data_IF_903428372543
#
_entry.id   IF_903428372543
#
_cell.length_a   1.000
_cell.length_b   1.000
_cell.length_c   1.000
_cell.angle_alpha   90.00
_cell.angle_beta   90.00
_cell.angle_gamma   90.00
#
_symmetry.space_group_name_H-M   'P 1'
#
loop_
_entity.id
_entity.type
_entity.pdbx_description
1 polymer ?
#
# COMPACT_ATOMS: atom_id res chain seq x y z
N UNK A 1 -7.71 3.95 -18.70
CA UNK A 1 -8.36 4.70 -18.08
C UNK A 1 -7.22 5.60 -16.99
N UNK A 2 -6.89 7.33 -17.29
CA UNK A 2 -6.36 8.15 -16.69
C UNK A 2 -6.65 8.14 -15.29
N UNK A 3 -6.05 7.67 -14.59
CA UNK A 3 -6.10 8.36 -12.72
C UNK A 3 -4.76 9.26 -12.80
N UNK A 4 -5.08 10.66 -12.97
CA UNK A 4 -4.29 11.45 -13.04
C UNK A 4 -4.26 12.49 -11.55
N UNK A 5 -4.57 11.62 -10.54
CA UNK A 5 -4.16 12.83 -9.33
C UNK A 5 -2.73 12.57 -8.99
N UNK A 6 -1.80 12.08 -9.16
CA UNK A 6 -0.66 12.31 -9.43
C UNK A 6 0.04 13.64 -9.50
N UNK A 7 -0.36 14.69 -10.97
CA UNK A 7 0.00 15.34 -11.76
C UNK A 7 1.62 15.52 -11.38
N UNK A 8 2.42 14.81 -12.06
CA UNK A 8 3.88 14.32 -11.96
C UNK A 8 4.17 13.96 -10.68
N UNK A 9 3.47 13.76 -9.47
CA UNK A 9 4.16 13.27 -8.47
C UNK A 9 3.72 12.13 -7.97
N UNK A 10 4.89 11.57 -7.04
CA UNK A 10 4.64 10.44 -6.54
C UNK A 10 3.52 9.92 -5.94
N UNK A 11 2.64 8.70 -6.17
CA UNK A 11 1.64 8.49 -6.05
C UNK A 11 1.33 7.25 -5.36
N UNK A 12 0.83 7.61 -3.46
CA UNK A 12 0.85 6.30 -2.36
C UNK A 12 -0.85 5.74 -2.32
N UNK A 13 -1.00 4.48 -2.82
CA UNK A 13 -2.28 4.45 -2.83
C UNK A 13 -2.92 3.34 -1.90
N UNK A 14 -3.99 3.34 -1.17
CA UNK A 14 -4.21 2.46 -0.19
C UNK A 14 -5.80 1.71 -0.69
N UNK A 15 -6.31 0.79 -0.81
CA UNK A 15 -7.15 0.04 -1.29
C UNK A 15 -7.66 -0.69 -0.17
N UNK A 16 -8.80 -0.62 -0.02
CA UNK A 16 -9.89 -1.49 1.22
C UNK A 16 -11.19 -0.74 1.54
N UNK A 17 -11.98 -1.33 2.40
CA UNK A 17 -12.80 -1.07 3.02
C UNK A 17 -13.07 -0.10 3.92
N UNK A 18 -13.33 0.80 4.63
CA UNK A 18 -12.70 1.79 6.05
C UNK A 18 -13.67 1.03 7.08
N UNK A 19 -12.44 -0.11 7.65
CA UNK A 19 -12.66 -0.86 8.48
C UNK A 19 -11.40 -0.31 10.43
N UNK A 20 -11.77 -0.43 11.16
CA UNK A 20 -10.33 -0.14 12.36
C UNK A 20 -9.20 -1.01 12.31
N UNK A 21 -9.57 -2.32 11.64
CA UNK A 21 -8.34 -3.29 11.38
C UNK A 21 -7.78 -2.92 10.18
N UNK A 22 -8.17 -1.73 9.13
CA UNK A 22 -7.33 -1.84 8.20
C UNK A 22 -6.59 -0.32 8.32
N UNK A 23 -6.43 0.52 9.34
CA UNK A 23 -5.55 1.60 9.79
C UNK A 23 -6.00 2.90 8.65
N UNK A 24 -6.92 3.23 7.93
CA UNK A 24 -6.76 4.56 7.36
C UNK A 24 -6.78 5.25 8.21
N UNK A 25 -6.94 5.57 10.01
CA UNK A 25 -6.80 6.55 10.75
C UNK A 25 -4.67 6.42 10.71
N UNK A 26 -4.56 5.88 10.65
CA UNK A 26 -2.91 5.64 10.89
C UNK A 26 -2.31 6.52 9.98
N UNK A 27 -2.86 6.10 8.73
CA UNK A 27 -2.28 6.75 7.04
C UNK A 27 -2.77 8.07 7.10
N UNK A 28 -3.80 8.51 7.92
CA UNK A 28 -4.10 9.60 7.64
C UNK A 28 -3.12 10.81 8.67
N UNK A 29 -3.06 9.98 9.95
CA UNK A 29 -1.90 10.54 11.07
C UNK A 29 -0.49 10.78 10.53
N UNK A 30 -0.03 9.60 9.71
CA UNK A 30 1.01 9.71 8.83
C UNK A 30 1.23 10.94 8.41
N UNK A 31 0.26 11.04 6.76
CA UNK A 31 0.38 12.32 6.38
C UNK A 31 0.31 13.23 6.99
N UNK A 32 -0.46 13.78 8.14
CA UNK A 32 -0.27 15.25 8.82
C UNK A 32 0.55 14.99 9.50
N UNK A 33 1.74 14.36 9.93
CA UNK A 33 2.92 14.46 10.11
C UNK A 33 3.94 14.68 9.24
N UNK A 34 4.08 14.11 8.02
CA UNK A 34 4.40 15.43 7.05
C UNK A 34 4.79 16.42 6.94
N UNK A 35 6.50 16.86 6.94
CA UNK A 35 6.81 18.52 6.35
C UNK A 35 5.98 18.52 5.79
N UNK A 36 5.12 20.11 5.57
CA UNK A 36 4.27 20.47 3.78
C UNK A 36 5.37 20.54 2.70
N UNK A 37 6.40 20.28 3.16
CA UNK A 37 7.66 20.54 1.57
C UNK A 37 7.70 19.12 1.23
N UNK A 38 7.49 18.61 2.29
CA UNK A 38 7.37 16.54 1.55
C UNK A 38 6.23 16.27 1.61
N UNK A 39 5.43 16.59 1.89
CA UNK A 39 3.91 16.05 1.74
C UNK A 39 3.60 16.65 0.23
N UNK A 40 3.74 17.81 -0.40
CA UNK A 40 3.90 18.83 -1.80
C UNK A 40 4.30 17.97 -2.79
N UNK A 41 5.45 17.14 -2.31
CA UNK A 41 5.94 16.26 -3.38
C UNK A 41 5.12 14.88 -4.05
N UNK A 42 3.81 14.35 -3.39
CA UNK A 42 3.73 13.26 -3.29
C UNK A 42 2.06 13.43 -3.17
N UNK A 43 1.11 12.62 -3.89
CA UNK A 43 -0.42 12.22 -4.01
C UNK A 43 -0.73 10.75 -2.84
N UNK A 44 -2.20 10.97 -2.34
CA UNK A 44 -2.01 9.98 -1.39
C UNK A 44 -3.39 9.83 -1.71
N UNK A 45 -4.08 8.75 -2.04
CA UNK A 45 -5.27 8.46 -2.77
C UNK A 45 -5.89 7.27 -2.03
N UNK A 46 -6.87 6.93 -1.00
CA UNK A 46 -7.60 6.62 -0.45
C UNK A 46 -8.87 6.14 -1.20
N UNK A 47 -8.79 4.48 -1.71
CA UNK A 47 -9.78 3.67 -2.41
C UNK A 47 -10.70 3.06 -1.47
N UNK A 48 -11.47 3.33 -1.37
CA UNK A 48 -12.50 1.95 -0.22
C UNK A 48 -14.02 2.51 0.21
N UNK A 49 -15.05 1.52 0.25
CA UNK A 49 -16.05 2.05 0.90
C UNK A 49 -16.10 2.29 2.13
N UNK A 50 -16.76 2.89 3.25
CA UNK A 50 -17.17 3.49 4.55
C UNK A 50 -17.85 2.35 4.81
N UNK A 51 -17.35 1.82 5.67
CA UNK A 51 -17.78 0.71 6.83
C UNK A 51 -17.77 1.63 7.71
N UNK A 52 -16.79 2.28 8.68
CA UNK A 52 -16.89 3.18 9.67
C UNK A 52 -16.92 4.36 9.27
N UNK A 53 -17.98 5.27 9.82
CA UNK A 53 -18.46 6.63 9.81
C UNK A 53 -17.13 7.45 9.96
N UNK A 54 -16.12 7.14 11.15
CA UNK A 54 -15.32 7.68 12.19
C UNK A 54 -14.00 8.17 11.11
N UNK A 55 -13.89 6.88 10.42
CA UNK A 55 -12.59 6.37 9.94
C UNK A 55 -12.77 7.43 8.39
N UNK A 56 -13.83 7.55 7.64
CA UNK A 56 -14.72 8.00 7.01
C UNK A 56 -14.29 9.67 6.98
N UNK A 57 -14.79 9.97 8.29
CA UNK A 57 -14.92 11.35 8.86
C UNK A 57 -13.47 12.01 8.74
N UNK A 58 -12.48 11.26 9.44
CA UNK A 58 -11.18 11.36 9.17
C UNK A 58 -10.34 11.63 7.91
N UNK A 59 -11.09 10.65 7.19
CA UNK A 59 -10.73 10.98 5.69
C UNK A 59 -10.62 12.22 5.01
N UNK A 60 -12.14 12.77 4.92
CA UNK A 60 -12.67 13.31 4.43
C UNK A 60 -12.28 14.85 4.89
N UNK A 61 -11.67 14.74 6.25
CA UNK A 61 -11.21 16.29 7.34
C UNK A 61 -9.62 16.20 6.29
N UNK A 62 -8.94 15.08 5.64
CA UNK A 62 -8.02 14.77 5.29
C UNK A 62 -7.94 15.78 4.14
N UNK A 63 -8.90 15.24 3.37
CA UNK A 63 -8.88 15.51 2.03
C UNK A 63 -9.38 17.25 1.99
N UNK A 64 -10.27 17.79 3.03
CA UNK A 64 -10.33 19.11 3.09
C UNK A 64 -9.03 19.89 3.35
N UNK A 65 -8.48 19.45 4.52
CA UNK A 65 -7.18 20.35 4.94
C UNK A 65 -6.12 20.41 3.94
N UNK A 66 -5.86 19.30 2.50
CA UNK A 66 -4.90 19.09 2.12
C UNK A 66 -5.85 18.73 0.26
N UNK A 67 -6.36 19.62 -0.30
CA UNK A 67 -6.93 19.20 -1.54
C UNK A 67 -6.31 18.95 -2.22
N UNK A 68 -5.26 19.20 -2.44
CA UNK A 68 -4.32 19.26 -3.80
C UNK A 68 -3.00 18.43 -3.69
N UNK A 69 -3.40 17.20 -2.39
CA UNK A 69 -2.43 16.24 -2.26
C UNK A 69 -2.90 14.52 -1.79
N UNK A 70 -4.33 14.94 -1.38
CA UNK A 70 -4.70 14.52 -1.01
C UNK A 70 -6.22 13.53 -1.57
N UNK A 71 -6.71 12.74 -1.96
CA UNK A 71 -7.75 11.87 -2.54
C UNK A 71 -8.76 11.12 -1.83
N UNK A 72 -9.80 10.83 -2.35
CA UNK A 72 -11.00 9.81 -2.19
C UNK A 72 -11.45 9.65 -2.96
N UNK A 73 -11.82 7.78 -3.71
CA UNK A 73 -12.63 7.29 -4.18
C UNK A 73 -13.44 6.57 -3.73
N UNK A 74 -14.68 6.22 -3.35
CA UNK A 74 -15.51 5.35 -2.74
C UNK A 74 -15.47 4.19 -3.50
N UNK A 75 -15.22 3.70 -4.70
CA UNK A 75 -15.35 2.61 -5.83
C UNK A 75 -14.09 2.80 -6.57
N UNK A 76 -13.54 1.58 -7.22
CA UNK A 76 -13.33 1.68 -8.47
C UNK A 76 -13.12 0.36 -9.07
N UNK A 77 -13.40 0.09 -10.39
CA UNK A 77 -14.05 -1.15 -10.89
C UNK A 77 -12.72 -1.89 -11.48
N UNK A 78 -12.81 -3.36 -11.85
CA UNK A 78 -11.62 -3.56 -12.30
C UNK A 78 -10.42 -3.13 -12.64
N UNK A 79 -10.98 -2.74 -13.83
CA UNK A 79 -10.01 -2.14 -14.97
C UNK A 79 -9.29 -0.72 -14.39
N UNK A 80 -9.94 0.23 -13.60
CA UNK A 80 -9.68 0.99 -13.03
C UNK A 80 -8.30 1.10 -11.58
N UNK A 81 -8.82 -0.14 -10.97
CA UNK A 81 -7.60 -0.75 -9.92
C UNK A 81 -6.30 -1.38 -10.38
N UNK A 82 -6.52 -1.68 -11.91
CA UNK A 82 -5.52 -2.58 -12.75
C UNK A 82 -4.79 -0.94 -13.43
N UNK A 83 -5.39 0.24 -13.80
CA UNK A 83 -4.97 1.75 -14.11
C UNK A 83 -4.17 1.91 -12.97
N UNK A 84 -4.80 2.14 -12.15
CA UNK A 84 -4.40 2.33 -10.32
C UNK A 84 -3.16 1.99 -10.30
N UNK A 85 -2.88 0.54 -10.53
CA UNK A 85 -1.19 -0.69 -9.92
C UNK A 85 -0.69 0.09 -10.91
N UNK A 86 -1.05 0.20 -12.22
CA UNK A 86 0.09 0.45 -13.61
C UNK A 86 0.69 1.72 -13.28
N UNK A 87 -0.07 3.08 -12.70
CA UNK A 87 0.33 4.16 -12.76
C UNK A 87 0.84 4.88 -11.01
N UNK A 88 0.17 3.84 -9.90
CA UNK A 88 1.16 4.16 -8.52
C UNK A 88 2.57 3.95 -8.62
N UNK A 89 2.69 5.06 -7.64
CA UNK A 89 4.58 4.89 -7.13
C UNK A 89 4.43 3.94 -6.00
N UNK A 90 3.50 3.70 -4.58
CA UNK A 90 3.76 2.47 -3.95
C UNK A 90 2.46 2.52 -3.74
N UNK A 91 2.14 1.01 -3.21
CA UNK A 91 1.01 0.93 -1.80
C UNK A 91 1.25 1.04 -0.88
N UNK A 92 0.52 1.21 0.24
CA UNK A 92 0.55 1.90 1.65
C UNK A 92 -0.62 0.56 2.20
N UNK A 93 -0.30 -0.28 3.07
CA UNK A 93 -1.07 -1.15 4.20
C UNK A 93 -0.91 -0.73 5.29
N UNK A 94 -1.15 0.05 6.39
CA UNK A 94 -1.33 0.80 7.19
C UNK A 94 -2.33 -0.59 8.78
N UNK A 95 -2.81 -1.79 7.96
CA UNK A 95 -3.59 -2.47 8.46
C UNK A 95 -3.11 -3.10 9.96
N UNK A 96 -3.91 -3.29 10.61
CA UNK A 96 -4.11 -3.81 12.44
C UNK A 96 -3.78 -4.96 12.29
N UNK A 97 -4.78 -5.58 11.28
CA UNK A 97 -4.86 -7.11 10.99
C UNK A 97 -4.98 -7.39 9.77
N UNK A 98 -4.03 -8.26 8.70
CA UNK A 98 -4.79 -8.21 7.14
C UNK A 98 -3.72 -9.51 7.16
N UNK A 99 -4.26 -10.87 7.08
CA UNK A 99 -3.21 -12.00 6.49
C UNK A 99 -2.87 -11.90 5.15
N UNK A 100 -3.76 -11.30 4.58
CA UNK A 100 -3.37 -11.50 3.20
C UNK A 100 -3.38 -10.24 2.37
N UNK A 101 -3.50 -8.80 2.15
CA UNK A 101 -4.14 -8.08 1.57
C UNK A 101 -3.89 -7.83 0.55
N UNK A 102 -4.81 -8.05 -0.49
CA UNK A 102 -4.98 -8.51 -1.77
C UNK A 102 -4.23 -6.92 -3.11
N UNK A 103 -4.77 -6.24 -2.47
CA UNK A 103 -4.08 -4.90 -3.34
C UNK A 103 -2.77 -4.71 -3.29
N UNK A 104 -1.80 -5.54 -2.04
CA UNK A 104 -0.39 -5.21 -2.25
C UNK A 104 -0.27 -6.37 -3.51
N UNK A 105 -0.75 -7.66 -3.15
CA UNK A 105 -0.16 -8.76 -4.16
C UNK A 105 -0.58 -8.33 -5.65
N UNK A 106 -1.20 -7.34 -5.67
CA UNK A 106 -1.57 -6.76 -6.88
C UNK A 106 -0.89 -5.51 -7.22
N UNK A 107 -0.43 -5.21 -6.46
CA UNK A 107 0.73 -3.80 -6.39
C UNK A 107 1.88 -4.73 -6.97
N UNK A 108 2.84 -5.67 -6.56
CA UNK A 108 3.69 -6.68 -6.58
C UNK A 108 3.61 -7.25 -8.36
N UNK A 109 2.65 -7.42 -8.65
CA UNK A 109 2.43 -7.74 -10.08
C UNK A 109 2.85 -6.85 -10.83
N UNK A 110 2.13 -5.59 -10.63
CA UNK A 110 3.11 -4.24 -11.77
C UNK A 110 4.49 -4.20 -10.87
N UNK A 111 5.07 -4.84 -10.24
CA UNK A 111 6.16 -4.24 -9.40
C UNK A 111 6.12 -2.96 -8.51
N UNK A 112 5.58 -2.90 -7.74
CA UNK A 112 5.07 -1.27 -7.04
C UNK A 112 5.59 -2.23 -5.62
N UNK A 113 6.64 -1.08 -5.25
CA UNK A 113 7.06 -1.43 -3.62
C UNK A 113 5.70 -1.16 -2.73
N UNK A 114 5.38 -1.85 -1.39
CA UNK A 114 4.81 -1.72 -0.63
C UNK A 114 5.43 -0.97 0.89
N UNK A 115 4.45 -0.32 1.35
CA UNK A 115 4.68 0.25 3.17
C UNK A 115 3.65 -0.61 3.87
N UNK A 116 4.20 -1.19 4.66
CA UNK A 116 2.67 -2.38 5.15
C UNK A 116 2.86 -1.89 6.97
N UNK A 117 2.22 -2.39 7.60
CA UNK A 117 2.36 -2.59 8.96
C UNK A 117 3.31 -4.19 9.23
N UNK A 118 3.97 -4.18 10.55
CA UNK A 118 4.09 -5.72 11.06
C UNK A 118 2.90 -6.67 11.03
N UNK A 119 1.66 -5.91 11.57
CA UNK A 119 0.36 -6.86 11.62
C UNK A 119 -0.05 -7.01 10.29
N UNK A 120 0.75 -7.76 8.92
CA UNK A 120 -0.03 -7.91 7.84
C UNK A 120 0.66 -9.18 7.58
N UNK A 121 0.52 -10.10 6.64
CA UNK A 121 0.84 -11.30 6.73
C UNK A 121 1.98 -11.41 5.72
N UNK A 122 2.14 -10.14 4.83
CA UNK A 122 3.30 -10.04 3.95
C UNK A 122 4.26 -9.14 4.07
N UNK A 123 4.08 -8.31 5.20
CA UNK A 123 5.57 -8.10 6.16
C UNK A 123 6.46 -9.19 6.41
N UNK A 124 6.24 -9.72 6.86
CA UNK A 124 7.01 -11.57 6.72
C UNK A 124 8.15 -11.80 5.65
N UNK A 125 7.29 -11.52 4.52
CA UNK A 125 7.70 -11.86 3.25
C UNK A 125 9.06 -10.60 2.85
N UNK A 126 8.76 -9.30 2.67
CA UNK A 126 9.36 -8.11 2.30
C UNK A 126 10.77 -7.88 2.96
N UNK A 127 11.58 -7.42 2.02
CA UNK A 127 12.99 -7.69 2.16
C UNK A 127 13.00 -5.78 1.92
N UNK A 128 13.42 -5.57 3.59
CA UNK A 128 13.58 -4.26 3.52
C UNK A 128 14.25 -3.45 3.01
N UNK A 129 14.25 -1.99 2.05
CA UNK A 129 14.35 -1.48 1.04
C UNK A 129 15.00 -1.74 -0.36
N UNK A 130 14.35 -3.39 -0.55
CA UNK A 130 14.88 -4.19 -1.60
C UNK A 130 13.32 -4.58 -2.49
N UNK A 131 12.39 -4.54 -2.17
CA UNK A 131 10.65 -4.75 -2.11
C UNK A 131 9.87 -3.97 -1.63
N UNK A 132 10.04 -3.62 -0.61
CA UNK A 132 8.88 -2.56 0.11
C UNK A 132 9.85 -1.98 1.24
N UNK A 133 8.88 -1.71 2.45
CA UNK A 133 8.98 -1.31 3.74
C UNK A 133 8.34 -2.00 4.44
N UNK A 134 8.35 -2.00 5.91
CA UNK A 134 7.64 -2.64 7.14
C UNK A 134 8.15 -1.44 8.31
N UNK A 135 7.15 -0.71 8.44
CA UNK A 135 6.61 -0.19 9.63
C UNK A 135 6.13 -1.22 10.83
N UNK A 136 6.35 -0.17 12.54
CA UNK A 136 6.10 -1.24 13.65
C UNK A 136 5.19 -0.67 14.28
N UNK A 137 4.34 -1.23 15.42
CA UNK A 137 3.98 -0.64 16.65
C UNK A 137 2.54 0.39 16.24
N UNK A 138 2.01 0.05 15.14
CA UNK A 138 0.51 1.17 14.58
C UNK A 138 1.09 2.63 14.45
N UNK A 139 1.97 2.38 14.48
CA UNK A 139 3.01 4.01 14.91
C UNK A 139 2.48 4.80 13.75
N UNK A 140 2.11 6.04 13.47
CA UNK A 140 2.05 6.74 12.75
C UNK A 140 3.08 7.63 12.51
N UNK A 141 3.94 7.65 13.32
CA UNK A 141 5.83 8.40 13.43
C UNK A 141 6.52 7.40 13.22
N UNK A 142 5.93 6.30 12.86
CA UNK A 142 6.74 5.29 12.53
C UNK A 142 6.30 5.01 10.77
N UNK A 143 5.26 5.41 10.57
CA UNK A 143 4.98 5.35 8.91
C UNK A 143 5.50 6.49 8.42
N UNK A 144 5.25 7.67 9.19
CA UNK A 144 5.20 9.25 8.51
C UNK A 144 6.82 9.23 7.75
N UNK A 145 7.95 8.43 9.13
CA UNK A 145 9.77 8.61 8.31
C UNK A 145 9.55 7.57 7.00
N UNK A 146 9.03 6.72 6.81
CA UNK A 146 8.94 5.45 5.99
C UNK A 146 8.43 5.77 5.06
N UNK A 147 7.17 7.08 4.78
CA UNK A 147 6.56 7.62 3.98
C UNK A 147 7.43 9.05 3.31
N UNK A 148 8.23 9.50 4.35
CA UNK A 148 9.17 10.61 4.12
C UNK A 148 10.38 10.43 2.93
N UNK A 149 11.23 9.28 3.72
CA UNK A 149 11.96 8.67 3.03
C UNK A 149 11.20 8.23 1.37
N UNK A 150 10.56 7.28 1.54
CA UNK A 150 10.13 7.02 0.47
C UNK A 150 9.83 8.16 -0.83
N UNK A 151 9.09 9.19 -0.38
CA UNK A 151 8.72 10.22 -1.06
C UNK A 151 10.16 11.12 -1.66
N UNK A 152 10.79 10.98 -0.55
CA UNK A 152 12.00 11.90 -1.34
C UNK A 152 13.23 11.09 -1.86
N UNK A 153 12.73 9.54 -2.23
CA UNK A 153 13.60 8.84 -3.03
C UNK A 153 13.09 7.85 -3.94
N UNK A 154 12.53 8.58 -5.02
CA UNK A 154 11.49 7.98 -5.81
C UNK A 154 12.12 7.12 -6.90
N UNK A 155 13.56 7.06 -7.41
CA UNK A 155 14.44 6.57 -7.80
C UNK A 155 14.42 4.67 -6.85
N UNK A 156 14.58 5.33 -5.92
CA UNK A 156 14.95 3.73 -5.26
C UNK A 156 13.83 2.95 -4.86
N UNK A 157 12.46 3.43 -5.26
CA UNK A 157 11.02 3.14 -5.27
C UNK A 157 10.97 2.56 -6.83
N UNK A 158 11.54 3.07 -7.82
CA UNK A 158 11.55 2.80 -8.98
C UNK A 158 12.47 1.43 -9.70
N UNK A 159 13.39 1.51 -8.56
CA UNK A 159 14.95 0.47 -9.11
C UNK A 159 14.16 -1.03 -8.22
N UNK A 160 13.02 -1.07 -7.27
CA UNK A 160 12.86 -1.97 -6.62
C UNK A 160 11.48 -2.97 -7.66
N UNK A 161 11.56 -2.36 -8.43
CA UNK A 161 9.91 -3.30 -9.64
C UNK A 161 10.57 -4.77 -9.83
N UNK A 162 11.74 -4.77 -9.98
CA UNK A 162 12.05 -6.30 -10.28
C UNK A 162 12.36 -7.31 -9.39
N UNK A 163 12.51 -6.78 -8.10
CA UNK A 163 12.69 -7.56 -7.25
C UNK A 163 10.89 -7.67 -6.48
N UNK A 164 10.28 -6.40 -6.60
CA UNK A 164 8.35 -6.56 -6.17
C UNK A 164 7.82 -7.97 -7.13
N UNK A 165 8.38 -8.14 -8.48
CA UNK A 165 7.62 -8.95 -9.45
C UNK A 165 8.53 -10.94 -8.66
N UNK A 166 9.44 -11.00 -8.27
CA UNK A 166 10.30 -11.79 -8.25
C UNK A 166 9.66 -12.26 -6.60
N UNK A 167 9.16 -11.58 -6.07
CA UNK A 167 8.38 -11.61 -4.79
C UNK A 167 6.78 -11.96 -5.24
N UNK A 168 6.09 -11.29 -6.17
CA UNK A 168 5.25 -11.87 -6.36
C UNK A 168 5.07 -13.48 -7.06
N UNK A 169 6.23 -13.64 -7.91
CA UNK A 169 6.10 -15.24 -8.59
C UNK A 169 6.77 -16.07 -7.75
N UNK A 170 7.46 -16.05 -7.11
CA UNK A 170 7.96 -16.62 -5.60
C UNK A 170 6.55 -16.97 -4.53
N UNK A 171 5.71 -16.15 -4.38
CA UNK A 171 5.27 -16.43 -3.14
C UNK A 171 3.21 -16.39 -3.72
N UNK A 172 3.09 -15.73 -4.22
CA UNK A 172 1.80 -15.37 -4.84
C UNK A 172 1.21 -15.85 -6.00
N UNK A 173 2.23 -16.50 -6.73
CA UNK A 173 1.66 -16.85 -7.98
C UNK A 173 1.14 -17.57 -7.66
N UNK A 174 0.30 -18.41 -8.99
CA UNK A 174 -0.47 -20.07 -9.29
C UNK A 174 0.72 -20.96 -9.24
N UNK A 175 1.68 -20.72 -9.72
CA UNK A 175 2.69 -22.05 -9.69
C UNK A 175 3.38 -22.19 -8.20
N UNK A 176 3.41 -20.80 -7.30
CA UNK A 176 4.24 -21.14 -6.04
C UNK A 176 2.85 -21.31 -4.71
N UNK A 177 1.54 -20.96 -5.25
CA UNK A 177 0.88 -21.82 -4.91
C UNK A 177 0.77 -23.59 -4.36
N UNK A 178 0.65 -23.85 -5.31
CA UNK A 178 0.59 -25.25 -6.61
C UNK A 178 1.96 -25.99 -5.66
N UNK A 179 2.94 -25.49 -6.24
CA UNK A 179 4.27 -26.21 -5.57
C UNK A 179 4.42 -25.94 -4.27
N UNK A 180 3.28 -25.06 -3.29
CA UNK A 180 3.18 -25.61 -1.74
C UNK A 180 2.47 -26.34 -1.55
N UNK A 181 1.22 -26.41 -2.32
CA UNK A 181 0.27 -27.55 -1.76
C UNK A 181 0.78 -29.35 -1.80
N UNK A 182 1.60 -28.80 -2.97
CA UNK A 182 2.14 -30.24 -3.41
C UNK A 182 2.87 -30.65 -2.56
N UNK A 183 4.06 -29.75 -2.13
CA UNK A 183 4.56 -30.26 -0.67
C UNK A 183 4.41 -30.45 0.82
N UNK A 184 3.24 -29.82 1.05
CA UNK A 184 2.53 -30.17 2.01
C UNK A 184 1.66 -31.02 2.18
N UNK A 185 1.02 -31.67 0.88
CA UNK A 185 0.26 -33.15 1.08
C UNK A 185 1.43 -34.30 0.87
N UNK A 186 2.50 -34.29 0.45
CA UNK A 186 3.99 -35.10 0.26
C UNK A 186 4.25 -35.01 1.75
N UNK A 187 4.68 -33.96 2.55
CA UNK A 187 4.49 -34.45 3.78
C UNK A 187 3.84 -34.66 4.69
N UNK A 188 2.34 -34.61 4.61
CA UNK A 188 1.23 -35.20 5.47
C UNK A 188 1.06 -36.96 4.96
N UNK A 189 1.75 -37.72 3.76
CA UNK A 189 1.44 -38.53 3.44
C UNK A 189 2.58 -39.50 3.43
N UNK A 190 3.94 -38.97 3.81
CA UNK A 190 4.65 -39.66 4.73
C UNK A 190 5.08 -39.88 6.13
#
# INVERSE_FOLDING_TARGET
>A
YDISYAGGRALFVTVGSFEPRKGQDIFCNAIRLLKPEVRQKAAFLFVGKAADKSLKSAVDALVEDYPDTVFYRKRLERPEIKSLMDQCTCVVCASRDDPMPTFVTEGLIFGKPSIVSEHTGTAGLITEGVDGFVYRDDDPDQLAKVLEHAILHPDQLAAMKADCRKMYEKYYSNEAYVATLTRLVNELTT
#
